data_IF_484731373290
#
_entry.id   IF_484731373290
#
_cell.length_a   1.000
_cell.length_b   1.000
_cell.length_c   1.000
_cell.angle_alpha   90.00
_cell.angle_beta   90.00
_cell.angle_gamma   90.00
#
_symmetry.space_group_name_H-M   'P 1'
#
loop_
_entity.id
_entity.type
_entity.pdbx_description
1 polymer ?
#
# COMPACT_ATOMS: atom_id res chain seq x y z
N UNK A 1 -7.45 -15.46 -19.80
CA UNK A 1 -8.01 -13.90 -18.65
C UNK A 1 -7.97 -12.57 -18.78
N UNK A 2 -6.91 -12.10 -18.95
CA UNK A 2 -6.64 -10.73 -19.35
C UNK A 2 -7.30 -10.55 -20.87
N UNK A 3 -7.34 -10.86 -22.09
CA UNK A 3 -8.04 -10.73 -23.05
C UNK A 3 -9.89 -10.90 -22.65
N UNK A 4 -10.50 -11.52 -21.73
CA UNK A 4 -11.75 -11.85 -21.93
C UNK A 4 -12.07 -10.82 -20.96
N UNK A 5 -11.68 -9.21 -21.03
CA UNK A 5 -12.58 -8.62 -20.96
C UNK A 5 -13.06 -8.27 -19.54
N UNK A 6 -14.65 -7.88 -19.42
CA UNK A 6 -15.17 -8.15 -18.43
C UNK A 6 -15.63 -9.43 -17.45
N UNK A 7 -15.87 -10.29 -17.96
CA UNK A 7 -15.99 -11.63 -17.34
C UNK A 7 -14.50 -12.51 -16.76
N UNK A 8 -13.44 -11.85 -17.59
CA UNK A 8 -12.21 -11.81 -17.02
C UNK A 8 -11.80 -11.23 -15.66
N UNK A 9 -11.92 -10.01 -15.87
CA UNK A 9 -12.16 -9.50 -14.60
C UNK A 9 -12.85 -9.93 -13.16
N UNK A 10 -13.97 -10.53 -13.01
CA UNK A 10 -14.44 -10.92 -12.32
C UNK A 10 -14.47 -12.06 -11.46
N UNK A 11 -14.15 -13.14 -12.76
CA UNK A 11 -13.21 -14.32 -12.41
C UNK A 11 -12.07 -13.79 -11.28
N UNK A 12 -10.95 -13.34 -12.22
CA UNK A 12 -10.06 -12.45 -11.28
C UNK A 12 -9.76 -12.22 -9.67
N UNK A 13 -11.29 -11.09 -9.72
CA UNK A 13 -11.03 -10.60 -7.92
C UNK A 13 -11.94 -11.90 -7.60
N UNK A 14 -12.87 -12.73 -8.10
CA UNK A 14 -13.09 -13.95 -7.26
C UNK A 14 -11.59 -14.76 -6.55
N UNK A 15 -10.80 -15.33 -7.50
CA UNK A 15 -9.63 -15.87 -7.42
C UNK A 15 -9.09 -15.70 -6.04
N UNK A 16 -8.85 -13.79 -6.04
CA UNK A 16 -7.99 -12.99 -5.24
C UNK A 16 -9.17 -13.23 -4.20
N UNK A 17 -10.11 -13.21 -3.87
CA UNK A 17 -11.03 -13.36 -2.61
C UNK A 17 -10.73 -14.40 -1.91
N UNK A 18 -11.30 -15.34 -2.46
CA UNK A 18 -10.62 -17.23 -2.21
C UNK A 18 -9.03 -17.26 -1.77
N UNK A 19 -8.47 -16.96 -2.52
CA UNK A 19 -6.88 -16.69 -2.14
C UNK A 19 -6.30 -16.35 -0.82
N UNK A 20 -6.88 -14.87 -0.78
CA UNK A 20 -7.26 -13.65 0.36
C UNK A 20 -7.36 -14.42 1.73
N UNK A 21 -8.46 -15.37 1.68
CA UNK A 21 -9.60 -15.78 3.09
C UNK A 21 -8.65 -17.42 3.09
N UNK A 22 -7.45 -17.99 1.73
CA UNK A 22 -7.11 -18.63 2.58
C UNK A 22 -6.15 -18.83 3.31
N UNK A 23 -5.49 -17.67 2.67
CA UNK A 23 -4.09 -16.87 3.18
C UNK A 23 -4.08 -16.49 5.00
N UNK A 24 -5.16 -15.67 4.69
CA UNK A 24 -5.86 -14.86 6.30
C UNK A 24 -6.31 -16.73 6.99
N UNK A 25 -6.22 -17.44 6.87
CA UNK A 25 -6.61 -18.63 7.54
C UNK A 25 -5.49 -19.21 8.09
N UNK A 26 -4.12 -19.59 6.80
CA UNK A 26 -3.18 -19.87 7.58
C UNK A 26 -2.39 -19.22 8.76
N UNK A 27 -2.72 -17.78 8.20
CA UNK A 27 -1.65 -16.69 9.38
C UNK A 27 -2.82 -16.66 10.48
N UNK A 28 -3.86 -16.77 10.64
CA UNK A 28 -4.24 -16.91 11.73
C UNK A 28 -3.84 -18.00 12.28
N UNK A 29 -4.00 -19.43 11.77
CA UNK A 29 -3.63 -20.33 12.66
C UNK A 29 -2.26 -20.14 12.74
N UNK A 30 -1.22 -19.65 12.35
CA UNK A 30 0.28 -19.49 12.81
C UNK A 30 0.17 -18.56 13.71
N UNK A 31 -0.40 -17.35 13.95
CA UNK A 31 -0.82 -16.39 14.92
C UNK A 31 -1.48 -16.91 16.58
N UNK A 32 -2.22 -18.16 16.03
CA UNK A 32 -3.26 -19.03 17.52
C UNK A 32 -2.11 -19.93 18.15
N UNK A 33 -1.32 -20.59 17.22
CA UNK A 33 -0.09 -21.28 17.59
C UNK A 33 0.66 -20.24 18.86
N UNK A 34 0.94 -19.06 18.11
CA UNK A 34 2.32 -18.30 18.50
C UNK A 34 1.66 -17.49 20.33
N UNK A 35 0.14 -17.19 20.00
CA UNK A 35 -0.32 -16.94 21.51
C UNK A 35 -0.85 -18.05 22.63
N UNK A 36 -0.84 -19.68 21.78
CA UNK A 36 -0.91 -20.30 22.98
C UNK A 36 0.75 -20.61 23.11
N UNK A 37 1.69 -20.43 22.45
CA UNK A 37 3.12 -20.51 23.60
C UNK A 37 3.11 -19.30 24.03
N UNK A 38 3.09 -18.49 23.80
CA UNK A 38 3.09 -17.19 25.29
C UNK A 38 2.12 -17.17 26.07
N UNK A 39 1.48 -17.97 25.87
CA UNK A 39 0.42 -18.23 27.50
C UNK A 39 -0.51 -16.88 27.14
N UNK A 40 -0.83 -16.58 26.21
CA UNK A 40 -2.07 -15.38 25.99
C UNK A 40 -3.26 -16.15 25.99
N UNK A 41 -3.16 -17.39 25.74
CA UNK A 41 -4.39 -18.29 26.20
C UNK A 41 -4.99 -18.95 27.30
N UNK A 42 -6.05 -18.04 28.19
CA UNK A 42 -6.39 -18.70 29.34
C UNK A 42 -6.30 -20.12 29.65
N UNK A 43 -6.71 -21.17 28.44
CA UNK A 43 -6.45 -22.73 27.90
C UNK A 43 -6.01 -22.54 27.08
N UNK A 44 -5.39 -23.55 26.29
CA UNK A 44 -4.65 -23.51 24.90
C UNK A 44 -5.50 -25.06 24.64
N UNK A 45 -6.34 -24.95 24.31
CA UNK A 45 -7.43 -26.42 23.36
C UNK A 45 -8.04 -26.06 22.41
N UNK A 46 -7.88 -27.34 21.82
CA UNK A 46 -8.17 -26.94 20.55
C UNK A 46 -9.44 -25.95 19.86
N UNK A 47 -10.60 -26.14 20.59
CA UNK A 47 -11.58 -25.09 20.47
C UNK A 47 -11.05 -23.67 21.04
N UNK A 48 -10.68 -23.06 21.59
CA UNK A 48 -9.90 -22.17 22.35
C UNK A 48 -8.92 -21.66 20.53
N UNK A 49 -8.39 -22.53 20.36
CA UNK A 49 -7.69 -21.94 19.09
C UNK A 49 -8.72 -22.01 17.84
N UNK A 50 -9.42 -23.12 17.60
CA UNK A 50 -10.18 -22.80 16.76
C UNK A 50 -11.14 -21.33 16.52
N UNK A 51 -11.62 -21.05 18.19
CA UNK A 51 -12.34 -19.79 17.92
C UNK A 51 -11.44 -18.56 17.60
N UNK A 52 -10.16 -18.62 17.95
CA UNK A 52 -9.24 -17.94 17.83
C UNK A 52 -9.20 -17.38 16.11
N UNK A 53 -8.80 -18.77 15.23
CA UNK A 53 -8.54 -18.75 14.01
C UNK A 53 -9.59 -18.17 12.93
N UNK A 54 -10.77 -18.51 14.02
CA UNK A 54 -12.17 -18.25 12.75
C UNK A 54 -12.50 -16.82 13.01
N UNK A 55 -12.10 -15.88 14.13
CA UNK A 55 -12.03 -14.72 14.69
C UNK A 55 -11.05 -14.01 13.74
N UNK A 56 -9.75 -14.12 13.62
CA UNK A 56 -8.82 -13.42 12.89
C UNK A 56 -9.47 -13.98 11.14
N UNK A 57 -9.38 -14.82 11.08
CA UNK A 57 -9.84 -14.86 9.73
C UNK A 57 -11.48 -14.10 8.64
N UNK A 58 -12.43 -14.25 9.96
CA UNK A 58 -13.46 -13.72 9.71
C UNK A 58 -13.34 -11.79 9.77
N UNK A 59 -12.42 -11.41 10.80
CA UNK A 59 -11.87 -10.06 10.88
C UNK A 59 -11.17 -9.42 9.05
N UNK A 60 -10.54 -10.35 8.89
CA UNK A 60 -9.66 -10.03 7.50
C UNK A 60 -10.70 -10.24 6.12
N UNK A 61 -11.16 -11.55 6.30
CA UNK A 61 -12.48 -10.96 5.80
C UNK A 61 -13.40 -9.71 4.96
N UNK A 62 -13.89 -9.71 6.54
CA UNK A 62 -14.99 -8.42 6.59
C UNK A 62 -13.76 -6.98 6.28
N UNK A 63 -12.90 -6.79 6.65
CA UNK A 63 -11.91 -5.74 6.40
C UNK A 63 -11.64 -5.88 4.68
N UNK A 64 -11.52 -6.94 4.09
CA UNK A 64 -11.78 -7.16 2.55
C UNK A 64 -13.05 -6.79 2.19
N UNK A 65 -14.02 -6.98 2.40
CA UNK A 65 -15.08 -6.08 2.03
C UNK A 65 -15.48 -5.46 1.98
N UNK A 66 -15.08 -4.37 3.11
CA UNK A 66 -14.95 -3.09 3.39
C UNK A 66 -14.26 -2.36 2.29
N UNK A 67 -13.09 -2.89 2.01
CA UNK A 67 -12.28 -2.50 1.25
C UNK A 67 -12.74 -2.33 -0.47
N UNK A 68 -13.37 -3.19 -0.74
CA UNK A 68 -14.14 -3.35 -1.98
C UNK A 68 -15.20 -2.65 -2.11
N UNK A 69 -16.16 -2.50 -0.94
CA UNK A 69 -17.14 -1.64 -0.96
C UNK A 69 -16.91 0.13 -1.31
N UNK A 70 -15.34 0.11 -0.89
CA UNK A 70 -15.19 1.77 -0.84
C UNK A 70 -14.31 2.02 -1.98
N UNK A 71 -14.00 0.65 -2.42
CA UNK A 71 -13.50 0.80 -4.35
C UNK A 71 -14.33 0.69 -5.12
N UNK A 72 -15.42 0.33 -4.66
CA UNK A 72 -17.10 0.04 -6.08
C UNK A 72 -17.49 1.59 -5.64
N UNK A 73 -18.02 2.03 -4.20
CA UNK A 73 -18.62 3.39 -4.30
C UNK A 73 -18.08 4.69 -3.85
N UNK A 74 -16.82 4.22 -3.17
CA UNK A 74 -16.39 5.36 -2.80
C UNK A 74 -14.76 6.09 -4.09
N UNK A 75 -14.17 6.88 -3.65
CA UNK A 75 -13.14 7.61 -4.46
C UNK A 75 -11.48 6.88 -3.85
N UNK A 76 -10.93 5.89 -4.95
CA UNK A 76 -9.71 5.42 -5.02
C UNK A 76 -9.78 4.30 -4.93
N UNK A 77 -8.28 3.76 -4.80
CA UNK A 77 -8.64 1.92 -4.23
C UNK A 77 -8.69 1.93 -2.57
N UNK A 78 -9.98 1.47 -2.34
CA UNK A 78 -10.24 1.25 -0.59
C UNK A 78 -9.66 0.48 -0.19
N UNK A 79 -8.63 -0.74 -0.74
CA UNK A 79 -7.71 -1.46 0.05
C UNK A 79 -6.58 -0.29 0.80
N UNK A 80 -5.95 0.39 -0.30
CA UNK A 80 -5.06 1.54 -0.05
C UNK A 80 -5.43 2.23 0.78
N UNK A 81 -6.64 2.32 1.01
CA UNK A 81 -7.53 3.54 2.19
C UNK A 81 -7.06 2.57 3.43
N UNK A 82 -8.07 1.21 3.19
CA UNK A 82 -7.44 0.64 4.72
C UNK A 82 -6.29 0.46 5.36
N UNK A 83 -4.99 0.83 4.61
CA UNK A 83 -3.73 0.38 4.44
C UNK A 83 -3.53 1.57 5.60
N UNK A 84 -3.70 2.74 4.79
CA UNK A 84 -3.16 3.95 5.52
C UNK A 84 -4.12 4.24 6.28
N UNK A 85 -5.35 4.35 6.46
CA UNK A 85 -5.81 4.44 8.39
C UNK A 85 -5.11 3.44 9.27
N UNK A 86 -4.69 2.15 8.84
CA UNK A 86 -4.39 1.57 9.84
C UNK A 86 -2.84 2.18 10.09
N UNK A 87 -1.60 2.17 8.94
CA UNK A 87 -0.73 2.82 9.27
C UNK A 87 -0.63 4.01 10.55
N UNK A 88 -1.71 5.02 10.09
CA UNK A 88 -2.14 6.68 11.08
C UNK A 88 -2.81 6.37 12.26
N UNK A 89 -3.71 5.22 12.70
CA UNK A 89 -4.21 4.57 13.51
C UNK A 89 -3.56 4.56 14.80
N UNK A 90 -1.90 4.08 14.16
CA UNK A 90 -0.83 3.36 15.15
C UNK A 90 0.05 5.07 15.84
N UNK A 91 0.03 6.10 14.88
CA UNK A 91 0.79 7.20 14.70
C UNK A 91 1.11 7.79 16.43
N UNK A 92 -0.12 8.05 16.84
CA UNK A 92 -0.31 8.40 18.28
C UNK A 92 0.53 7.36 19.22
N UNK A 93 -0.04 5.98 19.75
CA UNK A 93 0.53 5.37 20.39
C UNK A 93 1.94 5.12 19.84
N UNK A 94 2.68 4.78 19.04
CA UNK A 94 4.33 5.01 18.41
C UNK A 94 5.16 6.14 19.22
N UNK A 95 3.97 7.47 18.71
CA UNK A 95 4.78 9.07 19.04
C UNK A 95 4.50 9.18 20.97
N UNK A 96 3.62 8.06 21.65
CA UNK A 96 3.47 8.17 23.40
C UNK A 96 4.35 7.19 23.48
N UNK A 97 4.90 6.40 22.83
CA UNK A 97 6.27 5.00 22.99
C UNK A 97 7.74 5.57 22.88
N UNK A 98 7.73 6.79 21.94
CA UNK A 98 8.95 7.17 21.42
C UNK A 98 9.43 8.33 22.33
N UNK A 99 7.85 9.39 23.30
CA UNK A 99 8.39 9.85 24.21
C UNK A 99 8.47 9.33 25.37
N UNK A 100 7.88 8.32 26.03
CA UNK A 100 8.32 7.88 27.25
C UNK A 100 9.47 6.93 27.27
N UNK A 101 10.42 6.57 25.93
CA UNK A 101 11.33 6.00 25.99
C UNK A 101 13.04 6.78 26.07
N UNK A 102 12.42 8.06 24.87
CA UNK A 102 13.44 9.07 24.91
C UNK A 102 13.52 10.54 25.93
N UNK A 103 12.39 10.73 26.11
CA UNK A 103 12.39 12.43 26.72
C UNK A 103 11.63 11.62 28.65
N UNK A 104 11.03 11.17 28.71
CA UNK A 104 10.67 10.92 30.07
C UNK A 104 11.64 10.45 30.97
N UNK A 105 11.73 11.09 32.08
CA UNK A 105 13.09 10.73 33.09
C UNK A 105 14.37 11.25 32.82
N UNK A 106 14.66 12.05 31.55
CA UNK A 106 16.07 12.35 31.62
C UNK A 106 16.22 14.32 32.05
N UNK A 107 16.90 14.15 31.80
CA UNK A 107 17.58 15.65 32.20
C UNK A 107 17.22 16.44 30.70
N UNK A 108 16.25 17.94 31.18
CA UNK A 108 15.88 18.38 30.56
C UNK A 108 16.73 18.96 28.71
N UNK A 109 18.35 19.11 29.34
CA UNK A 109 19.03 19.41 28.30
C UNK A 109 18.84 18.32 27.10
N UNK A 110 19.50 16.90 27.79
CA UNK A 110 19.05 15.40 26.95
C UNK A 110 17.99 15.34 26.42
N UNK A 111 16.41 15.60 26.70
CA UNK A 111 15.44 15.14 26.47
C UNK A 111 15.22 16.14 25.34
N UNK A 112 15.47 17.48 25.35
CA UNK A 112 15.54 18.68 24.48
C UNK A 112 16.26 18.12 22.92
N UNK A 113 17.65 17.50 23.34
CA UNK A 113 18.36 17.03 22.23
C UNK A 113 17.62 16.00 21.74
N UNK A 114 17.12 14.70 22.33
CA UNK A 114 16.18 13.54 21.64
C UNK A 114 14.98 14.10 21.14
N UNK A 115 14.51 15.26 21.73
CA UNK A 115 13.09 15.29 20.32
C UNK A 115 13.20 15.81 18.97
N UNK A 116 14.57 16.62 19.46
CA UNK A 116 15.42 17.28 18.01
C UNK A 116 15.57 16.54 17.23
N UNK A 117 16.42 15.55 17.56
CA UNK A 117 17.02 14.43 16.49
C UNK A 117 15.66 13.14 16.22
N UNK A 118 14.70 13.23 16.68
CA UNK A 118 13.23 12.68 15.97
C UNK A 118 13.05 13.20 15.35
N UNK A 119 12.29 14.40 15.50
CA UNK A 119 11.92 15.59 14.57
C UNK A 119 13.16 15.07 13.47
N UNK A 120 14.32 15.74 13.77
CA UNK A 120 14.93 15.61 12.37
C UNK A 120 15.13 14.31 11.22
N UNK A 121 15.13 13.21 12.23
CA UNK A 121 15.16 12.01 11.26
C UNK A 121 13.56 11.52 10.67
N UNK A 122 12.47 12.04 11.71
CA UNK A 122 11.26 12.14 10.20
C UNK A 122 11.00 12.95 9.05
N UNK A 123 11.48 14.04 9.57
CA UNK A 123 11.59 15.24 8.74
C UNK A 123 12.44 14.26 7.55
N UNK A 124 13.79 14.09 7.73
CA UNK A 124 14.88 13.28 6.46
C UNK A 124 13.86 11.78 5.62
N UNK A 125 13.15 11.21 6.89
CA UNK A 125 12.82 10.34 6.06
C UNK A 125 11.64 10.42 4.89
N UNK A 126 10.82 11.79 5.51
CA UNK A 126 9.85 12.33 4.58
C UNK A 126 10.56 12.43 3.39
N UNK A 127 11.41 13.69 3.56
CA UNK A 127 12.32 14.22 2.16
C UNK A 127 12.86 12.96 1.43
N UNK A 128 13.48 12.27 1.89
CA UNK A 128 13.96 11.30 1.38
C UNK A 128 12.60 10.30 0.37
N UNK A 129 11.92 10.37 1.40
CA UNK A 129 10.69 9.17 0.43
C UNK A 129 9.93 10.03 -0.99
N UNK A 130 9.83 11.11 -0.40
CA UNK A 130 9.46 12.19 -1.60
C UNK A 130 10.42 11.92 -2.51
N UNK A 131 11.77 12.23 -2.26
CA UNK A 131 12.53 11.93 -3.35
C UNK A 131 12.95 11.03 -4.40
N UNK A 132 12.64 10.14 -3.82
CA UNK A 132 12.27 8.33 -4.56
C UNK A 132 11.07 8.40 -5.15
N UNK A 133 10.07 9.00 -4.88
CA UNK A 133 8.91 8.72 -5.41
C UNK A 133 8.95 9.53 -6.67
N UNK A 134 8.91 10.52 -6.25
CA UNK A 134 9.22 11.87 -7.71
C UNK A 134 10.75 11.39 -8.12
N UNK A 135 11.32 10.78 -8.14
CA UNK A 135 12.33 10.29 -9.41
C UNK A 135 12.04 9.40 -10.36
N UNK A 136 12.29 10.21 -11.30
CA UNK A 136 12.19 9.82 -12.88
C UNK A 136 13.51 9.85 -13.53
N UNK A 137 13.69 8.78 -14.48
CA UNK A 137 14.33 8.94 -15.47
C UNK A 137 14.30 9.42 -16.71
N UNK A 138 14.40 10.21 -17.26
CA UNK A 138 14.11 10.82 -19.04
C UNK A 138 14.90 10.04 -19.88
N UNK A 139 14.64 9.15 -20.54
CA UNK A 139 15.05 8.82 -21.68
C UNK A 139 14.72 9.65 -22.81
N UNK A 140 15.49 10.01 -23.47
CA UNK A 140 15.17 11.37 -24.85
C UNK A 140 15.08 9.84 -25.99
N UNK A 141 14.20 9.97 -26.73
CA UNK A 141 13.76 9.22 -27.87
C UNK A 141 13.70 9.82 -29.00
N UNK A 142 14.30 9.64 -29.84
CA UNK A 142 14.36 10.93 -31.44
C UNK A 142 13.43 9.63 -31.97
N UNK A 143 12.02 10.21 -32.82
CA UNK A 143 11.43 10.07 -34.12
C UNK A 143 11.97 10.01 -35.00
N UNK A 144 11.78 9.03 -36.13
CA UNK A 144 12.47 9.23 -37.14
C UNK A 144 11.36 10.54 -38.30
N UNK A 145 12.16 11.24 -38.52
CA UNK A 145 11.41 12.57 -39.21
C UNK A 145 10.87 11.85 -40.38
N UNK A 146 9.65 11.77 -40.85
CA UNK A 146 8.96 11.24 -42.61
C UNK A 146 8.68 12.75 -43.09
N UNK A 147 9.59 12.44 -44.65
CA UNK A 147 9.46 13.38 -45.39
C UNK A 147 8.37 13.57 -46.14
N UNK A 148 7.08 13.83 -46.46
CA UNK A 148 6.13 14.03 -47.61
C UNK A 148 5.84 14.85 -47.97
N UNK A 149 7.08 14.73 -49.53
CA UNK A 149 7.15 16.05 -50.27
C UNK A 149 7.75 16.84 -50.05
N UNK A 150 7.22 18.26 -49.58
CA UNK A 150 7.71 19.42 -48.39
C UNK A 150 7.73 19.98 -47.34
N UNK A 151 6.86 18.81 -47.19
CA UNK A 151 6.36 19.28 -45.35
C UNK A 151 7.31 18.11 -44.81
N UNK A 152 7.95 18.18 -43.74
CA UNK A 152 8.71 17.58 -42.74
C UNK A 152 7.18 16.85 -41.51
N UNK A 153 7.07 16.00 -41.30
CA UNK A 153 6.08 15.62 -39.95
C UNK A 153 7.25 14.68 -39.43
N UNK A 154 6.69 15.42 -37.74
CA UNK A 154 7.81 14.96 -36.51
C UNK A 154 9.13 15.52 -36.61
N UNK A 155 9.83 14.89 -36.02
CA UNK A 155 11.20 15.27 -34.99
C UNK A 155 11.10 16.31 -33.94
N UNK A 156 9.80 16.14 -32.96
CA UNK A 156 10.06 16.26 -31.84
C UNK A 156 10.81 15.25 -30.43
N UNK A 157 11.48 15.57 -30.37
CA UNK A 157 12.05 14.96 -29.43
C UNK A 157 11.01 15.04 -27.67
N UNK A 158 10.49 13.48 -27.93
CA UNK A 158 9.61 13.09 -26.53
C UNK A 158 10.69 12.23 -25.60
N UNK A 159 10.59 12.50 -24.36
CA UNK A 159 11.47 11.91 -23.43
C UNK A 159 10.33 10.61 -22.44
N UNK A 160 10.84 9.75 -22.17
CA UNK A 160 9.87 8.58 -21.59
C UNK A 160 10.39 9.08 -20.49
N UNK A 161 9.66 8.87 -19.34
CA UNK A 161 9.16 9.09 -17.77
C UNK A 161 9.85 7.37 -17.52
N UNK A 162 10.94 7.18 -16.94
CA UNK A 162 10.75 6.46 -16.42
C UNK A 162 11.09 6.39 -14.66
N UNK A 163 10.29 6.11 -13.99
CA UNK A 163 9.94 5.93 -12.23
C UNK A 163 11.42 5.37 -12.02
N UNK A 164 12.12 5.83 -10.76
CA UNK A 164 13.52 5.21 -10.45
C UNK A 164 12.41 3.77 -9.49
N UNK A 165 11.57 4.14 -8.57
CA UNK A 165 10.69 3.33 -8.08
C UNK A 165 9.34 2.83 -8.44
N UNK A 166 9.76 1.96 -9.48
CA UNK A 166 8.53 0.97 -9.96
C UNK A 166 8.38 -0.41 -8.98
N UNK A 167 8.51 -0.46 -8.07
CA UNK A 167 8.04 -1.39 -7.17
C UNK A 167 7.12 -0.26 -5.58
N UNK A 168 6.70 1.22 -6.11
CA UNK A 168 6.00 2.11 -5.31
C UNK A 168 4.78 1.29 -5.03
N UNK A 169 4.33 1.21 -4.01
CA UNK A 169 3.25 0.66 -3.42
C UNK A 169 1.78 1.46 -4.42
N UNK A 170 1.02 0.13 -5.11
CA UNK A 170 0.20 0.81 -6.02
C UNK A 170 -1.18 1.84 -6.19
N UNK A 171 -1.16 2.78 -4.78
CA UNK A 171 -2.43 3.54 -4.76
C UNK A 171 -3.00 4.65 -5.83
N UNK A 172 -1.65 4.99 -6.26
CA UNK A 172 -1.80 6.01 -7.59
C UNK A 172 -1.80 6.04 -8.60
N UNK A 173 -1.07 4.47 -9.01
CA UNK A 173 -1.20 3.90 -10.49
C UNK A 173 -2.68 3.60 -11.10
N UNK A 174 -3.60 3.10 -10.65
CA UNK A 174 -5.20 2.59 -10.50
C UNK A 174 -5.82 3.84 -11.43
N UNK A 175 -5.89 5.04 -10.91
CA UNK A 175 -6.51 6.31 -11.09
C UNK A 175 -5.75 6.62 -12.45
N UNK A 176 -5.25 6.64 -12.96
CA UNK A 176 -4.69 7.57 -14.36
C UNK A 176 -4.88 6.84 -14.98
N UNK A 177 -4.58 5.80 -15.28
CA UNK A 177 -5.24 4.77 -16.14
C UNK A 177 -6.89 4.66 -16.89
N UNK A 178 -7.17 4.86 -15.35
CA UNK A 178 -8.87 4.66 -15.75
C UNK A 178 -9.35 6.48 -16.48
N UNK A 179 -8.35 7.27 -15.92
CA UNK A 179 -8.28 8.71 -17.33
C UNK A 179 -8.44 8.74 -18.19
N UNK A 180 -7.78 7.17 -18.86
CA UNK A 180 -7.08 7.24 -20.14
C UNK A 180 -8.21 6.05 -20.99
N UNK A 181 -8.35 5.15 -20.17
CA UNK A 181 -9.79 4.70 -20.85
C UNK A 181 -11.08 5.02 -21.32
N UNK A 182 -10.78 6.39 -20.64
CA UNK A 182 -12.70 6.81 -20.40
C UNK A 182 -12.46 7.76 -22.25
N UNK A 183 -11.07 8.37 -22.02
CA UNK A 183 -10.79 9.55 -23.28
C UNK A 183 -10.44 8.00 -24.56
N UNK A 184 -10.48 7.14 -25.04
CA UNK A 184 -10.40 6.60 -25.99
C UNK A 184 -11.86 5.92 -26.40
N UNK A 185 -13.02 6.23 -26.18
CA UNK A 185 -14.22 5.55 -26.29
C UNK A 185 -15.14 6.79 -26.95
N UNK A 186 -14.47 8.02 -27.17
CA UNK A 186 -15.45 8.86 -27.31
C UNK A 186 -14.71 9.42 -28.99
#
# INVERSE_FOLDING_TARGET
MQRDGETGRKKIVAITRYLTVGLALIESGAMAVGFGRQGLLVKYNFVNAAIVVLTLTAGSAFLMWIGERITEKGVGNGISIVLVINIISRIPSDMKTLFDQFVKGKAIASAGLAVCVIIAIILALVVFTVILQDGERRIAVQYSQKVVGRRSYGGQSTNIPLKVNTAGVIPVSYTHLRAHETCADL
#
